data_IF_425213524944
#
_entry.id   IF_425213524944
#
_cell.length_a   1.000
_cell.length_b   1.000
_cell.length_c   1.000
_cell.angle_alpha   90.00
_cell.angle_beta   90.00
_cell.angle_gamma   90.00
#
_symmetry.space_group_name_H-M   'P 1'
#
loop_
_entity.id
_entity.type
_entity.pdbx_description
1 polymer ?
#
# COMPACT_ATOMS: atom_id res chain seq x y z
N UNK A 1 3.67 -12.41 0.49
CA UNK A 1 4.81 -11.38 -0.12
C UNK A 1 4.17 -10.39 -1.08
N UNK A 2 4.18 -9.25 -1.17
CA UNK A 2 3.10 -8.42 -2.21
C UNK A 2 4.45 -7.49 -2.63
N UNK A 3 4.06 -6.61 -3.62
CA UNK A 3 5.06 -5.55 -4.37
C UNK A 3 3.97 -5.12 -5.54
N UNK A 4 4.79 -3.50 -4.97
CA UNK A 4 4.14 -2.69 -6.05
C UNK A 4 5.08 -1.40 -6.10
N UNK A 5 4.91 -0.65 -7.78
CA UNK A 5 5.36 0.08 -7.87
C UNK A 5 4.67 1.27 -8.94
N UNK A 6 4.71 2.40 -8.86
CA UNK A 6 3.98 3.53 -8.85
C UNK A 6 4.75 4.65 -9.97
N UNK A 7 4.57 5.56 -11.20
CA UNK A 7 5.63 6.62 -11.31
C UNK A 7 5.11 8.11 -10.47
N UNK A 8 6.06 8.10 -10.25
CA UNK A 8 6.25 9.67 -9.89
C UNK A 8 5.85 10.28 -10.98
N UNK A 9 4.75 11.69 -11.06
CA UNK A 9 4.09 12.53 -11.87
C UNK A 9 3.97 14.04 -10.99
N UNK A 10 3.77 14.75 -12.28
CA UNK A 10 3.18 16.51 -11.99
C UNK A 10 1.54 16.18 -11.45
N UNK A 11 0.94 16.77 -10.91
CA UNK A 11 -0.74 17.14 -10.80
C UNK A 11 -0.99 16.12 -9.96
N UNK A 12 0.07 15.66 -9.36
CA UNK A 12 -1.05 14.47 -8.62
C UNK A 12 -1.08 14.84 -7.23
N UNK A 13 -2.13 14.83 -6.44
CA UNK A 13 -1.56 13.96 -4.54
C UNK A 13 -0.71 12.45 -4.63
N UNK A 14 0.02 12.74 -3.40
CA UNK A 14 0.87 11.90 -2.94
C UNK A 14 0.05 11.36 -1.96
N UNK A 15 -0.61 9.85 -2.10
CA UNK A 15 -1.04 9.00 -1.33
C UNK A 15 -0.65 7.73 -1.09
N UNK A 16 0.19 7.25 -0.03
CA UNK A 16 0.68 6.47 0.61
C UNK A 16 0.01 6.15 2.45
N UNK A 17 -0.03 4.78 2.27
CA UNK A 17 -0.26 4.49 3.74
C UNK A 17 -1.89 5.05 4.07
N UNK A 18 -2.44 5.33 3.54
CA UNK A 18 -4.12 6.57 3.23
C UNK A 18 -4.14 7.28 4.17
N UNK A 19 -2.75 8.13 3.43
CA UNK A 19 -2.64 9.28 4.09
C UNK A 19 -2.01 10.37 3.22
N UNK A 20 -2.34 11.22 2.96
CA UNK A 20 -2.01 12.36 1.68
C UNK A 20 -0.67 13.01 2.44
N UNK A 21 0.22 13.11 1.76
CA UNK A 21 1.95 13.89 2.00
C UNK A 21 2.07 14.86 1.08
N UNK A 22 2.18 16.34 1.40
CA UNK A 22 2.86 17.24 1.04
C UNK A 22 4.06 17.10 0.26
N UNK A 23 4.11 16.77 -1.29
CA UNK A 23 5.11 17.21 -1.85
C UNK A 23 4.82 17.59 -3.47
N UNK A 24 5.65 17.92 -4.36
CA UNK A 24 5.42 18.33 -5.23
C UNK A 24 4.83 17.35 -6.83
N UNK A 25 5.29 15.76 -6.42
CA UNK A 25 4.79 14.65 -7.37
C UNK A 25 3.99 13.99 -6.44
N UNK A 26 2.81 13.44 -7.16
CA UNK A 26 2.19 12.29 -6.82
C UNK A 26 2.14 11.39 -7.73
N UNK A 27 1.54 9.90 -6.97
CA UNK A 27 1.68 8.47 -8.11
C UNK A 27 0.73 8.43 -9.09
N UNK A 28 1.38 7.63 -10.22
CA UNK A 28 0.51 8.03 -11.34
C UNK A 28 -0.36 6.68 -11.36
N UNK A 29 -1.83 6.41 -11.30
CA UNK A 29 -2.29 4.86 -11.20
C UNK A 29 -3.80 5.23 -11.41
N UNK A 30 -4.58 4.15 -12.02
CA UNK A 30 -5.53 3.85 -11.95
C UNK A 30 -7.53 4.57 -10.86
N UNK A 31 -6.36 3.84 -9.37
CA UNK A 31 -7.33 4.45 -8.38
C UNK A 31 -6.26 5.32 -7.35
N UNK A 32 -5.85 6.03 -6.26
CA UNK A 32 -5.12 7.01 -6.03
C UNK A 32 -3.49 6.52 -6.06
N UNK A 33 -3.27 5.37 -6.09
CA UNK A 33 -1.95 4.71 -6.87
C UNK A 33 -1.39 4.81 -5.28
N UNK A 34 -1.41 4.41 -4.09
CA UNK A 34 -1.11 4.32 -2.83
C UNK A 34 -0.09 2.94 -2.98
N UNK A 35 0.57 2.97 -2.98
CA UNK A 35 1.51 1.72 -3.49
C UNK A 35 1.65 1.41 -1.83
N UNK A 36 2.05 1.61 -1.32
CA UNK A 36 1.84 0.84 0.21
C UNK A 36 0.65 -0.12 0.26
N UNK A 37 -0.23 0.59 0.54
CA UNK A 37 -1.64 -0.34 0.63
C UNK A 37 -1.41 -1.29 -0.70
N UNK A 38 -1.31 -1.02 -1.70
CA UNK A 38 -1.77 -2.05 -2.81
C UNK A 38 -0.70 -3.10 -2.66
N UNK A 39 0.69 -3.00 -2.14
CA UNK A 39 1.50 -3.81 -1.71
C UNK A 39 1.21 -5.00 -0.48
N UNK A 40 0.67 -4.12 0.57
CA UNK A 40 0.16 -4.99 2.02
C UNK A 40 -1.21 -5.84 1.84
N UNK A 41 -2.18 -5.28 0.63
CA UNK A 41 -3.28 -5.96 0.23
C UNK A 41 -2.61 -7.67 -1.11
N UNK A 42 -1.39 -7.07 -1.63
CA UNK A 42 -1.54 -8.42 -2.40
C UNK A 42 -0.69 -9.77 -1.61
N UNK A 43 -0.06 -8.87 -0.69
CA UNK A 43 0.56 -10.01 0.48
C UNK A 43 -0.44 -10.32 1.08
N UNK A 44 -1.46 -9.89 1.44
CA UNK A 44 -2.72 -10.51 2.41
C UNK A 44 -3.51 -11.75 1.75
N UNK A 45 -3.93 -11.30 0.55
CA UNK A 45 -4.71 -12.08 -0.89
C UNK A 45 -3.53 -13.15 -0.87
N UNK A 46 -2.36 -13.07 -1.38
CA UNK A 46 -1.55 -14.17 -1.45
C UNK A 46 -1.34 -15.10 -0.03
N UNK A 47 -1.24 -14.54 0.72
CA UNK A 47 -1.31 -15.50 1.63
C UNK A 47 -2.51 -16.60 2.46
N UNK A 48 -3.54 -15.68 1.45
CA UNK A 48 -5.01 -16.70 1.52
C UNK A 48 -5.47 -17.81 0.41
N UNK A 49 -4.40 -17.00 -0.51
CA UNK A 49 -4.49 -18.28 -1.84
C UNK A 49 -5.36 -17.39 -2.43
N UNK A 50 -5.88 -16.42 -2.77
CA UNK A 50 -6.56 -15.45 -3.48
C UNK A 50 -6.26 -14.57 -4.61
N UNK A 51 -5.06 -14.57 -5.00
CA UNK A 51 -4.18 -13.95 -5.84
C UNK A 51 -3.95 -12.61 -5.34
N UNK A 52 -4.28 -11.47 -6.35
CA UNK A 52 -3.91 -10.25 -6.08
C UNK A 52 -4.89 -9.32 -6.59
N UNK A 53 -5.16 -7.68 -5.87
CA UNK A 53 -5.70 -6.63 -6.17
C UNK A 53 -6.00 -6.32 -7.72
N UNK A 54 -5.58 -6.93 -8.09
CA UNK A 54 -5.54 -6.75 -10.32
C UNK A 54 -6.66 -7.88 -10.38
N UNK A 55 -6.81 -8.83 -10.00
CA UNK A 55 -8.13 -9.86 -10.00
C UNK A 55 -9.34 -9.65 -9.85
N UNK A 56 -9.53 -9.07 -8.16
CA UNK A 56 -10.33 -8.79 -7.52
C UNK A 56 -11.02 -7.38 -7.74
N UNK A 57 -10.02 -6.46 -8.03
CA UNK A 57 -10.29 -4.64 -8.56
C UNK A 57 -10.00 -4.72 -9.45
N UNK A 58 -9.95 -4.66 -10.96
CA UNK A 58 -9.30 -4.21 -11.87
C UNK A 58 -9.76 -3.19 -12.45
N UNK A 59 -8.18 -2.73 -12.96
CA UNK A 59 -8.36 -0.94 -13.38
C UNK A 59 -8.53 -0.85 -14.18
N UNK A 60 -9.43 -2.12 -15.17
CA UNK A 60 -10.23 -1.66 -16.55
C UNK A 60 -11.77 -1.04 -16.17
N UNK A 61 -12.03 -1.23 -14.63
CA UNK A 61 -13.34 -1.37 -14.54
C UNK A 61 -13.90 0.37 -13.84
N UNK A 62 -14.40 0.98 -14.34
CA UNK A 62 -15.23 2.72 -13.84
C UNK A 62 -14.61 2.57 -12.32
N UNK A 63 -15.43 1.57 -11.56
CA UNK A 63 -15.84 1.54 -10.10
C UNK A 63 -14.10 1.50 -9.76
N UNK A 64 -13.57 1.19 -9.91
CA UNK A 64 -12.02 1.40 -9.54
C UNK A 64 -11.52 2.50 -9.74
N UNK A 65 -11.64 3.81 -10.82
CA UNK A 65 -11.23 4.86 -10.94
C UNK A 65 -11.10 6.16 -9.95
N UNK A 66 -10.02 6.32 -9.82
CA UNK A 66 -10.20 7.54 -8.72
C UNK A 66 -10.77 6.62 -7.55
N UNK A 67 -10.50 5.70 -7.12
CA UNK A 67 -11.09 4.51 -5.80
C UNK A 67 -9.64 4.67 -4.70
N UNK A 68 -10.20 5.44 -3.44
CA UNK A 68 -9.38 5.38 -2.46
C UNK A 68 -9.04 3.57 -1.81
N UNK A 69 -7.79 3.79 -2.09
CA UNK A 69 -6.82 2.44 -1.90
C UNK A 69 -7.58 2.03 0.12
N UNK A 70 -8.16 3.07 0.74
CA UNK A 70 -8.77 2.04 2.13
C UNK A 70 -9.71 1.47 2.04
N UNK A 71 -10.32 1.67 0.89
CA UNK A 71 -11.23 0.97 0.22
C UNK A 71 -10.85 -0.62 -0.10
N UNK A 72 -10.30 -0.65 -0.75
CA UNK A 72 -9.32 -1.85 -1.51
C UNK A 72 -8.86 -2.81 -0.02
N UNK A 73 -8.73 -1.83 0.72
CA UNK A 73 -8.08 -2.68 2.41
C UNK A 73 -8.60 -3.26 2.75
N UNK A 74 -9.98 -2.44 3.25
CA UNK A 74 -11.26 -2.73 3.48
C UNK A 74 -11.61 -4.11 3.30
N UNK A 75 -11.66 -4.10 1.75
CA UNK A 75 -12.72 -5.03 1.28
C UNK A 75 -11.47 -6.29 1.06
N UNK A 76 -10.09 -6.15 1.08
CA UNK A 76 -9.18 -7.34 1.18
C UNK A 76 -9.03 -8.11 2.41
N UNK A 77 -9.45 -7.23 3.46
CA UNK A 77 -9.87 -7.74 4.87
C UNK A 77 -11.07 -8.74 4.81
N UNK A 78 -12.35 -8.09 4.36
CA UNK A 78 -13.63 -8.95 3.94
C UNK A 78 -13.47 -10.23 3.17
N UNK A 79 -12.43 -9.83 2.16
CA UNK A 79 -12.71 -11.44 1.81
C UNK A 79 -11.54 -12.44 1.86
N UNK A 80 -10.36 -12.09 2.89
CA UNK A 80 -9.99 -13.73 3.78
C UNK A 80 -10.49 -13.66 4.48
N UNK A 81 -11.56 -13.11 4.96
CA UNK A 81 -12.45 -13.49 6.11
C UNK A 81 -13.57 -14.49 5.48
N UNK A 82 -13.78 -14.35 4.42
CA UNK A 82 -14.18 -15.54 3.43
C UNK A 82 -14.63 -16.91 3.73
N UNK A 83 -12.94 -17.16 4.06
CA UNK A 83 -12.33 -17.93 4.56
C UNK A 83 -11.73 -18.28 5.84
N UNK A 84 -12.22 -17.64 6.70
CA UNK A 84 -11.88 -17.65 7.95
C UNK A 84 -10.55 -17.32 8.48
N UNK A 85 -9.99 -16.94 7.52
CA UNK A 85 -9.01 -15.89 8.21
C UNK A 85 -9.33 -14.70 8.49
N UNK A 86 -7.69 -14.09 9.29
CA UNK A 86 -7.98 -12.73 9.87
C UNK A 86 -6.37 -12.04 9.54
N UNK A 87 -6.10 -11.05 9.80
CA UNK A 87 -4.30 -10.93 9.89
C UNK A 87 -3.99 -10.55 11.24
N UNK A 88 -2.75 -11.32 11.20
CA UNK A 88 -2.14 -11.24 12.63
C UNK A 88 -1.10 -9.96 12.57
N UNK A 89 -0.53 -9.82 11.64
CA UNK A 89 0.59 -8.99 10.89
C UNK A 89 1.21 -8.22 9.92
N UNK A 90 1.32 -7.25 9.83
CA UNK A 90 2.00 -6.98 8.40
C UNK A 90 3.82 -6.56 8.69
N UNK A 91 4.80 -6.63 8.02
CA UNK A 91 5.64 -5.95 7.87
C UNK A 91 6.10 -5.20 6.32
N UNK A 92 5.99 -4.03 6.32
CA UNK A 92 6.37 -3.30 4.89
C UNK A 92 7.65 -2.43 4.40
N UNK A 93 7.96 -2.27 3.41
CA UNK A 93 9.20 -1.17 3.18
C UNK A 93 8.86 -0.91 2.51
N UNK A 94 8.92 0.68 2.38
CA UNK A 94 8.82 1.72 1.47
C UNK A 94 10.19 2.25 0.74
N UNK A 95 10.47 2.12 -0.39
CA UNK A 95 11.40 2.69 -1.17
C UNK A 95 11.22 3.85 -2.08
N UNK A 96 12.04 4.67 -1.39
CA UNK A 96 11.61 6.04 -1.84
C UNK A 96 12.66 7.24 -1.52
N UNK A 97 13.24 7.86 -2.70
CA UNK A 97 14.11 8.50 -2.38
C UNK A 97 13.46 10.13 -2.03
N UNK A 98 13.01 10.67 -2.37
CA UNK A 98 12.20 11.66 -1.30
C UNK A 98 10.41 11.30 -1.69
N UNK A 99 9.27 12.51 -0.95
CA UNK A 99 9.97 12.97 0.52
C UNK A 99 10.20 11.67 1.24
N UNK A 100 11.01 12.28 2.46
CA UNK A 100 11.13 11.40 3.88
C UNK A 100 9.50 11.00 3.73
N UNK A 101 10.28 9.46 4.25
CA UNK A 101 8.80 8.63 4.90
C UNK A 101 8.91 8.73 6.57
N UNK A 102 9.66 9.04 7.27
CA UNK A 102 9.64 8.65 8.36
C UNK A 102 8.50 9.37 9.45
N UNK A 103 8.43 10.96 9.17
CA UNK A 103 7.95 11.53 9.93
C UNK A 103 6.19 11.11 9.94
N UNK A 104 5.90 10.52 8.65
CA UNK A 104 4.42 10.12 8.17
C UNK A 104 4.13 8.39 8.69
N UNK A 105 5.32 7.53 9.03
CA UNK A 105 5.10 6.41 9.21
C UNK A 105 3.75 6.30 10.81
N UNK A 106 3.88 7.04 11.90
CA UNK A 106 2.67 6.90 12.47
C UNK A 106 1.57 7.07 12.38
N UNK A 107 1.21 7.95 11.46
CA UNK A 107 -0.17 8.53 11.00
C UNK A 107 -0.68 7.55 10.04
N UNK A 108 0.12 6.78 9.12
CA UNK A 108 0.18 5.66 8.39
C UNK A 108 -0.57 4.29 9.27
N UNK A 109 0.67 3.89 10.30
CA UNK A 109 0.01 2.89 10.66
C UNK A 109 -1.23 3.04 11.17
N UNK A 110 -1.65 4.25 12.10
CA UNK A 110 -2.79 4.48 12.64
C UNK A 110 -3.83 4.74 11.95
N UNK A 111 -3.61 4.69 10.69
CA UNK A 111 -4.68 5.30 9.21
C UNK A 111 -5.25 3.46 9.07
N UNK A 112 -4.61 2.84 8.61
CA UNK A 112 -4.61 1.07 8.26
C UNK A 112 -5.00 0.32 9.26
N UNK A 113 -4.72 0.69 10.46
CA UNK A 113 -5.11 -0.25 11.91
C UNK A 113 -6.19 0.55 11.81
N UNK A 114 -7.16 1.55 11.81
CA UNK A 114 -8.35 1.56 12.00
C UNK A 114 -9.47 1.05 10.44
N UNK A 115 -8.72 1.02 9.63
CA UNK A 115 -9.46 0.49 8.64
C UNK A 115 -9.70 -1.27 8.35
N UNK A 116 -8.32 -1.99 9.19
CA UNK A 116 -8.28 -2.74 9.10
C UNK A 116 -8.68 -3.69 10.84
N UNK A 117 -9.11 -2.96 11.63
CA UNK A 117 -9.65 -3.04 13.13
C UNK A 117 -8.45 -3.99 13.78
N UNK A 118 -7.62 -2.98 13.61
CA UNK A 118 -6.50 -4.12 14.52
C UNK A 118 -6.09 -2.87 15.20
N UNK A 119 -4.87 -3.46 15.86
CA UNK A 119 -3.89 -2.65 16.60
C UNK A 119 -3.02 -1.95 15.99
N UNK A 120 -2.33 -0.77 15.99
CA UNK A 120 -1.75 -0.12 15.26
C UNK A 120 -0.07 -1.13 14.86
N UNK A 121 0.20 -1.41 16.50
CA UNK A 121 1.50 -2.25 16.72
C UNK A 121 1.89 -3.48 15.82
N UNK A 122 0.56 -4.02 15.07
CA UNK A 122 0.42 -5.04 14.05
C UNK A 122 1.09 -4.89 12.83
N UNK A 123 1.23 -3.42 12.39
CA UNK A 123 1.65 -2.74 11.52
C UNK A 123 2.61 -2.22 11.39
N UNK A 124 3.95 -3.23 11.02
CA UNK A 124 4.85 -2.49 10.78
C UNK A 124 5.95 -1.69 9.92
N UNK A 125 6.00 -0.56 9.71
CA UNK A 125 6.39 0.35 8.32
C UNK A 125 7.95 0.57 8.31
N UNK A 126 8.68 0.29 7.59
CA UNK A 126 10.12 0.98 7.57
C UNK A 126 10.11 1.61 6.15
N UNK A 127 11.24 2.72 6.12
CA UNK A 127 11.15 3.06 4.70
C UNK A 127 12.90 3.26 4.56
N UNK A 128 13.24 3.41 3.01
CA UNK A 128 14.71 3.10 3.22
C UNK A 128 14.65 4.21 1.39
N UNK A 129 15.94 4.49 0.78
CA UNK A 129 16.26 4.90 -0.34
C UNK A 129 16.61 4.24 -1.02
N UNK A 130 17.21 3.84 -2.57
CA UNK A 130 18.22 2.94 -2.88
C UNK A 130 19.45 3.72 -3.44
N UNK A 131 20.27 4.48 -2.40
CA UNK A 131 21.02 4.90 -2.27
C UNK A 131 21.48 5.83 -4.09
N UNK A 132 20.42 6.58 -4.50
CA UNK A 132 21.06 7.47 -5.92
C UNK A 132 20.93 6.18 -6.79
N UNK A 133 20.43 5.18 -6.80
CA UNK A 133 20.48 3.85 -7.74
C UNK A 133 19.14 3.68 -8.17
N UNK A 134 18.71 3.46 -9.60
CA UNK A 134 17.70 3.07 -10.65
C UNK A 134 16.71 3.92 -10.48
N UNK A 135 15.52 3.57 -11.01
CA UNK A 135 14.53 4.42 -10.96
C UNK A 135 13.71 5.36 -10.16
N UNK A 136 14.23 4.34 -8.33
CA UNK A 136 13.77 4.73 -7.10
C UNK A 136 14.80 6.17 -6.69
N UNK A 137 15.94 5.72 -7.04
CA UNK A 137 17.19 6.65 -7.14
C UNK A 137 17.00 8.18 -8.00
N UNK A 138 16.06 8.02 -9.00
CA UNK A 138 16.34 8.83 -10.09
C UNK A 138 14.76 9.64 -9.68
N UNK A 139 14.03 9.72 -8.26
CA UNK A 139 13.00 10.52 -8.07
C UNK A 139 12.39 9.66 -9.14
N UNK A 140 11.74 8.79 -10.64
CA UNK A 140 11.04 8.44 -11.00
C UNK A 140 9.71 7.26 -10.70
N UNK A 141 9.87 7.26 -9.47
CA UNK A 141 8.26 6.16 -8.91
C UNK A 141 9.31 6.10 -7.46
N UNK A 142 7.68 5.51 -6.47
CA UNK A 142 8.40 4.91 -5.50
C UNK A 142 7.22 3.04 -5.79
N UNK A 143 8.04 2.50 -4.78
CA UNK A 143 7.79 0.92 -4.75
C UNK A 143 7.94 0.45 -3.12
N UNK A 144 6.87 -0.49 -2.97
CA UNK A 144 6.99 -1.01 -1.96
C UNK A 144 6.79 -2.65 -1.61
N UNK A 145 7.33 -3.39 -0.74
CA UNK A 145 7.23 -4.74 -0.22
C UNK A 145 6.71 -4.87 1.00
N UNK A 146 5.88 -5.41 0.97
CA UNK A 146 4.99 -6.39 2.49
C UNK A 146 5.22 -7.57 2.35
N UNK A 147 4.90 -7.99 3.41
CA UNK A 147 4.63 -9.52 4.32
C UNK A 147 3.76 -9.48 4.91
N UNK A 148 2.81 -10.60 5.01
CA UNK A 148 1.68 -10.67 6.04
C UNK A 148 1.66 -11.96 6.45
N UNK A 149 1.65 -11.82 7.77
CA UNK A 149 0.96 -13.02 8.51
C UNK A 149 -0.77 -13.21 8.51
N UNK A 150 -1.31 -13.98 8.37
CA UNK A 150 -2.22 -14.12 8.55
C UNK A 150 -2.77 -15.92 9.40
N UNK A 151 -4.20 -15.80 10.15
CA UNK A 151 -4.42 -16.87 10.47
C UNK A 151 -6.06 -17.02 10.67
N UNK A 152 -6.37 -18.47 10.76
CA UNK A 152 -7.61 -19.29 10.92
C UNK A 152 -8.36 -18.89 12.13
#
# INVERSE_FOLDING_TARGET
>A
MGYDVHQLVAGRDLWIGGIKIEHELGLLGHSDADVLIHAICDAILGAANMRDIGYHFPDTSAETDGMDSKIILRDTIALIATKGYHLVNVDATICAERPKMNPHIPAMQQCMAEVIGTDPDNISIKATTTEKLGFTGRQEGISAYAVALIEK
#
